data_IF_281974217182
#
_entry.id   IF_281974217182
#
_cell.length_a   1.000
_cell.length_b   1.000
_cell.length_c   1.000
_cell.angle_alpha   90.00
_cell.angle_beta   90.00
_cell.angle_gamma   90.00
#
_symmetry.space_group_name_H-M   'P 1'
#
loop_
_entity.id
_entity.type
_entity.pdbx_description
1 polymer ?
#
# COMPACT_ATOMS: atom_id res chain seq x y z
N UNK A 1 41.38 13.70 -16.66
CA UNK A 1 41.64 11.70 -17.15
C UNK A 1 40.59 11.60 -15.22
N UNK A 2 39.71 10.75 -16.32
CA UNK A 2 38.27 10.56 -15.35
C UNK A 2 38.14 9.36 -14.67
N UNK A 3 37.90 9.40 -13.16
CA UNK A 3 37.77 8.10 -12.68
C UNK A 3 36.99 7.14 -13.31
N UNK A 4 37.50 5.80 -12.63
CA UNK A 4 36.70 4.30 -13.44
C UNK A 4 35.04 4.60 -12.62
N UNK A 5 34.45 4.60 -13.72
CA UNK A 5 33.13 4.07 -13.25
C UNK A 5 32.51 2.62 -12.76
N UNK A 6 32.62 2.36 -11.08
CA UNK A 6 32.26 0.96 -10.53
C UNK A 6 30.72 1.09 -10.94
N UNK A 7 30.78 -0.27 -11.57
CA UNK A 7 29.25 -1.07 -11.94
C UNK A 7 28.33 -1.68 -10.87
N UNK A 8 29.06 -1.42 -10.08
CA UNK A 8 28.73 -2.60 -8.65
C UNK A 8 27.84 -1.39 -7.75
N UNK A 9 27.77 0.14 -7.54
CA UNK A 9 26.84 0.64 -7.15
C UNK A 9 25.58 0.83 -7.39
N UNK A 10 24.43 0.43 -6.83
CA UNK A 10 23.21 0.25 -6.71
C UNK A 10 22.17 1.98 -7.20
N UNK A 11 22.74 2.64 -6.45
CA UNK A 11 22.36 4.03 -6.76
C UNK A 11 22.97 4.72 -8.27
N UNK A 12 23.05 3.88 -8.97
CA UNK A 12 23.45 4.71 -10.51
C UNK A 12 21.87 4.69 -11.42
N UNK A 13 20.91 4.32 -10.66
CA UNK A 13 19.68 5.17 -11.69
C UNK A 13 19.14 6.07 -10.90
N UNK A 14 19.52 7.40 -11.10
CA UNK A 14 19.29 8.53 -11.46
C UNK A 14 17.46 8.54 -11.87
N UNK A 15 16.84 7.51 -11.07
CA UNK A 15 15.21 8.17 -11.03
C UNK A 15 14.93 9.76 -10.88
N UNK A 16 13.93 10.40 -12.13
CA UNK A 16 13.72 11.86 -11.76
C UNK A 16 13.56 11.87 -10.65
N UNK A 17 13.88 12.85 -9.87
CA UNK A 17 13.78 13.65 -8.67
C UNK A 17 12.18 14.33 -8.81
N UNK A 18 11.38 14.67 -10.15
CA UNK A 18 10.38 14.97 -9.86
C UNK A 18 9.42 14.16 -10.20
N UNK A 19 8.10 14.74 -9.86
CA UNK A 19 6.83 13.81 -10.01
C UNK A 19 6.20 13.29 -8.73
N UNK A 20 4.99 13.37 -9.20
CA UNK A 20 3.83 13.65 -7.73
C UNK A 20 4.47 12.56 -6.61
N UNK A 21 4.63 11.96 -5.88
CA UNK A 21 4.73 11.44 -4.59
C UNK A 21 4.10 11.80 -3.51
N UNK A 22 3.95 10.74 -2.36
CA UNK A 22 3.10 10.78 -1.82
C UNK A 22 3.58 10.50 0.27
N UNK A 23 3.78 11.44 0.66
CA UNK A 23 3.36 10.80 2.60
C UNK A 23 2.49 10.31 2.91
N UNK A 24 2.67 8.77 3.25
CA UNK A 24 1.51 8.07 3.96
C UNK A 24 1.42 8.42 4.91
N UNK A 25 0.31 8.01 5.82
CA UNK A 25 0.02 7.76 7.30
C UNK A 25 -1.02 6.69 7.50
N UNK A 26 -0.91 5.46 7.91
CA UNK A 26 -1.82 4.55 7.70
C UNK A 26 -1.23 3.94 9.31
N UNK A 27 -3.07 4.05 9.76
CA UNK A 27 -3.07 3.45 11.28
C UNK A 27 -3.35 2.00 11.00
N UNK A 28 -2.97 1.42 11.87
CA UNK A 28 -3.58 -0.33 12.16
C UNK A 28 -4.97 -0.20 12.18
N UNK A 29 -5.56 -1.67 12.38
CA UNK A 29 -6.98 -1.08 12.56
C UNK A 29 -7.35 -1.95 13.98
N UNK A 30 -6.23 -2.76 14.05
CA UNK A 30 -6.27 -3.52 15.51
C UNK A 30 -5.07 -3.47 16.68
N UNK A 31 -4.38 -2.80 16.39
CA UNK A 31 -3.41 -2.31 17.44
C UNK A 31 -3.50 -0.67 17.40
N UNK A 32 -2.88 0.23 18.34
CA UNK A 32 -2.74 1.33 18.74
C UNK A 32 -0.94 1.83 17.81
N UNK A 33 -0.96 1.31 17.02
CA UNK A 33 0.26 1.37 15.86
C UNK A 33 -0.44 1.93 14.92
N UNK A 34 0.71 3.10 14.32
CA UNK A 34 0.69 3.37 12.73
C UNK A 34 1.82 3.68 12.13
N UNK A 35 1.75 3.08 10.52
CA UNK A 35 2.91 3.25 10.16
C UNK A 35 2.96 5.11 9.29
N UNK A 36 4.35 5.95 8.88
CA UNK A 36 4.72 7.06 8.18
C UNK A 36 5.43 6.21 7.26
N UNK A 37 5.24 6.48 5.76
CA UNK A 37 6.30 6.62 4.68
C UNK A 37 5.77 7.44 3.69
N UNK A 38 6.90 7.08 2.60
CA UNK A 38 7.01 7.63 1.43
C UNK A 38 6.69 6.95 0.19
N UNK A 39 5.85 7.02 -0.93
CA UNK A 39 5.59 6.25 -2.37
C UNK A 39 4.93 7.61 -3.20
N UNK A 40 5.32 6.95 -4.29
CA UNK A 40 4.76 7.25 -5.53
C UNK A 40 3.44 6.58 -5.66
N UNK A 41 3.53 5.41 -5.62
CA UNK A 41 2.50 4.72 -5.77
C UNK A 41 1.82 3.85 -4.13
N UNK A 42 1.12 4.85 -3.06
CA UNK A 42 0.52 4.33 -2.03
C UNK A 42 0.22 2.99 -1.84
N UNK A 43 -0.91 2.71 -2.65
CA UNK A 43 -1.41 1.04 -3.05
C UNK A 43 -0.50 -0.04 -2.68
N UNK A 44 0.70 0.24 -3.71
CA UNK A 44 1.38 -0.90 -4.06
C UNK A 44 2.29 -1.05 -2.74
N UNK A 45 2.73 0.25 -2.13
CA UNK A 45 3.40 0.13 -1.09
C UNK A 45 2.88 -0.20 0.01
N UNK A 46 1.75 0.08 0.11
CA UNK A 46 0.29 -0.69 1.20
C UNK A 46 0.33 -2.66 1.22
N UNK A 47 0.46 -2.63 0.07
CA UNK A 47 0.39 -4.35 -1.01
C UNK A 47 1.44 -5.09 0.01
N UNK A 48 2.53 -4.67 -0.30
CA UNK A 48 3.96 -4.98 -0.05
C UNK A 48 4.03 -5.09 1.55
N UNK A 49 3.63 -4.47 2.35
CA UNK A 49 3.60 -4.51 3.80
C UNK A 49 3.05 -5.57 4.21
N UNK A 50 1.63 -5.82 3.91
CA UNK A 50 0.57 -6.89 4.59
C UNK A 50 0.30 -7.62 3.35
N UNK A 51 -0.06 -9.09 3.23
CA UNK A 51 -0.91 -9.56 2.31
C UNK A 51 -2.18 -9.17 2.17
N UNK A 52 -2.80 -9.77 3.24
CA UNK A 52 -4.10 -8.56 3.91
C UNK A 52 -4.28 -7.24 4.39
N UNK A 53 -3.69 -6.21 3.09
CA UNK A 53 -3.26 -4.72 4.00
C UNK A 53 -4.86 -3.89 4.13
N UNK A 54 -5.46 -4.28 3.39
CA UNK A 54 -6.89 -4.09 3.28
C UNK A 54 -7.81 -4.28 4.33
N UNK A 55 -7.40 -4.86 5.47
CA UNK A 55 -8.25 -5.84 6.96
C UNK A 55 -7.03 -5.12 7.92
N UNK A 56 -6.01 -4.99 8.03
CA UNK A 56 -5.12 -4.49 8.74
C UNK A 56 -4.65 -3.13 8.96
N UNK A 57 -4.69 -2.55 8.02
CA UNK A 57 -4.63 -0.78 8.32
C UNK A 57 -6.20 -0.29 8.24
N UNK A 58 -6.20 0.53 9.44
CA UNK A 58 -7.70 1.43 9.18
C UNK A 58 -8.06 2.17 7.66
N UNK A 59 -8.13 2.34 7.00
CA UNK A 59 -7.92 3.25 5.68
C UNK A 59 -8.78 3.92 5.84
N UNK A 60 -10.11 4.28 6.57
CA UNK A 60 -10.79 5.40 6.68
C UNK A 60 -10.02 6.62 7.95
N UNK A 61 -9.40 6.06 8.22
CA UNK A 61 -8.37 6.81 9.04
C UNK A 61 -6.92 7.06 8.65
N UNK A 62 -6.41 6.57 7.33
CA UNK A 62 -5.65 6.37 6.76
C UNK A 62 -5.31 7.90 6.26
N UNK A 63 -4.18 8.43 6.20
CA UNK A 63 -3.67 9.63 5.28
C UNK A 63 -2.65 9.90 4.17
N UNK A 64 -3.36 10.73 3.16
CA UNK A 64 -1.92 10.71 2.18
C UNK A 64 -1.92 12.08 1.71
N UNK A 65 -0.78 12.22 2.53
CA UNK A 65 0.03 14.49 1.39
C UNK A 65 0.16 14.01 0.19
N UNK A 66 -0.20 14.45 -0.66
CA UNK A 66 0.18 14.75 -2.02
C UNK A 66 2.28 15.70 -2.55
N UNK A 67 2.70 15.02 -2.71
CA UNK A 67 4.00 16.34 -3.13
C UNK A 67 4.44 16.52 -4.60
N UNK A 68 5.29 17.24 -5.10
CA UNK A 68 6.13 17.19 -6.20
C UNK A 68 6.87 16.57 -6.62
N UNK A 69 7.18 15.98 -5.56
CA UNK A 69 8.73 15.23 -5.46
C UNK A 69 8.86 14.08 -4.11
N UNK A 70 9.77 13.73 -4.80
CA UNK A 70 10.34 12.53 -3.55
C UNK A 70 10.62 13.03 -2.29
N UNK A 71 11.64 14.28 -2.53
CA UNK A 71 12.36 15.13 -1.80
C UNK A 71 11.70 15.73 -0.59
N UNK A 72 10.42 16.62 -1.48
CA UNK A 72 9.56 17.07 -0.70
C UNK A 72 8.51 15.82 0.15
N UNK A 73 8.54 14.79 0.13
CA UNK A 73 7.93 13.84 0.91
C UNK A 73 8.80 13.05 1.99
N UNK A 74 10.13 12.85 1.37
CA UNK A 74 11.44 12.40 2.72
C UNK A 74 11.52 13.56 3.40
N UNK A 75 11.14 15.14 3.01
CA UNK A 75 11.40 16.09 4.06
C UNK A 75 10.51 15.99 5.03
N UNK A 76 9.20 16.05 5.02
CA UNK A 76 7.73 15.65 5.92
C UNK A 76 8.33 14.63 6.49
N UNK A 77 8.68 13.38 5.65
CA UNK A 77 8.73 11.82 6.70
C UNK A 77 9.71 12.42 7.75
N UNK A 78 11.33 12.98 7.22
CA UNK A 78 11.87 13.13 8.28
C UNK A 78 11.59 14.29 9.37
N UNK A 79 10.39 14.99 9.11
CA UNK A 79 10.29 16.17 9.82
C UNK A 79 9.44 15.40 11.06
N UNK A 80 8.46 14.52 10.45
CA UNK A 80 7.35 13.71 11.37
C UNK A 80 8.18 12.93 12.47
N UNK A 81 9.19 12.55 11.74
CA UNK A 81 10.00 11.09 12.33
C UNK A 81 10.76 11.54 13.71
N UNK A 82 11.20 13.15 13.68
CA UNK A 82 11.90 13.57 14.65
C UNK A 82 10.95 14.61 16.00
N UNK A 83 9.20 14.60 15.35
CA UNK A 83 8.61 15.61 15.95
C UNK A 83 8.19 13.95 16.87
N UNK A 84 7.73 12.91 16.82
CA UNK A 84 7.54 12.05 17.00
C UNK A 84 8.17 10.91 17.83
N UNK A 85 9.80 11.60 17.58
CA UNK A 85 10.62 10.43 17.90
C UNK A 85 10.16 9.60 19.34
N UNK A 86 9.51 9.99 20.50
CA UNK A 86 9.33 9.23 21.54
C UNK A 86 8.18 8.12 21.20
N UNK A 87 7.20 8.11 20.65
CA UNK A 87 6.40 7.44 20.28
C UNK A 87 7.19 6.44 19.33
N UNK A 88 8.06 5.78 18.70
CA UNK A 88 8.78 5.34 17.82
C UNK A 88 8.62 3.95 18.92
N UNK A 89 8.27 3.02 17.22
CA UNK A 89 8.02 1.61 18.36
C UNK A 89 7.99 0.34 17.11
N UNK A 90 8.34 -0.55 17.79
CA UNK A 90 9.04 -1.89 16.63
C UNK A 90 7.76 -2.23 15.51
N UNK A 91 8.04 -2.79 14.17
CA UNK A 91 6.96 -3.61 13.28
C UNK A 91 6.42 -4.55 14.02
N UNK A 92 4.69 -4.22 13.41
CA UNK A 92 3.94 -5.44 13.78
C UNK A 92 4.69 -7.06 13.11
N UNK A 93 4.77 -7.88 13.99
CA UNK A 93 5.77 -9.48 13.14
C UNK A 93 4.92 -9.83 12.23
N UNK A 94 3.51 -9.27 12.16
CA UNK A 94 2.58 -9.63 10.90
C UNK A 94 3.18 -8.86 9.59
N UNK A 95 4.21 -7.82 9.72
CA UNK A 95 4.07 -7.02 8.47
C UNK A 95 5.43 -7.76 7.83
N UNK A 96 5.77 -7.62 6.75
CA UNK A 96 6.82 -8.03 5.62
C UNK A 96 7.74 -7.61 5.77
N UNK A 97 9.34 -7.85 6.34
CA UNK A 97 10.56 -7.06 6.38
C UNK A 97 11.21 -6.93 5.46
N UNK A 98 11.27 -8.27 4.56
CA UNK A 98 11.59 -7.37 2.66
C UNK A 98 10.96 -6.30 1.73
N UNK A 99 9.85 -6.08 3.08
CA UNK A 99 8.99 -4.42 2.14
C UNK A 99 9.92 -3.55 2.97
N UNK A 100 10.36 -3.22 3.43
CA UNK A 100 11.08 -2.19 3.77
C UNK A 100 10.00 -1.22 5.16
N UNK A 101 9.34 -2.70 5.69
CA UNK A 101 8.39 -2.39 6.93
C UNK A 101 8.81 -2.10 8.03
N UNK A 102 10.31 -1.59 8.30
CA UNK A 102 10.75 -2.19 9.80
C UNK A 102 10.91 -0.43 10.80
N UNK A 103 10.83 0.33 10.21
CA UNK A 103 11.52 1.42 10.40
C UNK A 103 9.90 2.41 10.59
N UNK A 104 9.87 3.77 11.15
CA UNK A 104 8.69 4.56 11.09
C UNK A 104 7.21 4.04 11.71
N UNK A 105 7.34 3.31 12.64
CA UNK A 105 6.14 2.78 13.29
C UNK A 105 6.13 3.33 14.95
N UNK A 106 4.92 4.10 14.99
CA UNK A 106 4.87 5.15 16.01
C UNK A 106 3.19 4.00 16.76
N UNK A 107 3.98 4.00 18.15
CA UNK A 107 2.89 3.71 19.17
C UNK A 107 2.29 4.69 20.26
N UNK A 108 0.28 4.81 20.12
CA UNK A 108 0.01 5.97 20.67
C UNK A 108 -0.16 7.58 20.78
N UNK A 109 0.41 7.09 19.05
CA UNK A 109 0.76 8.35 18.29
C UNK A 109 -0.37 8.98 16.99
N UNK A 110 -1.51 8.86 17.44
CA UNK A 110 -2.19 8.22 16.06
C UNK A 110 -3.01 9.49 16.08
N UNK A 111 -3.78 10.10 17.34
CA UNK A 111 -4.17 11.28 17.19
C UNK A 111 -3.30 12.22 16.84
N UNK A 112 -2.51 12.91 17.97
CA UNK A 112 -1.68 14.33 17.41
C UNK A 112 -0.60 13.93 15.84
N UNK A 113 -1.11 12.61 15.94
CA UNK A 113 -0.09 12.89 14.41
C UNK A 113 -1.01 12.81 12.79
N UNK A 114 -1.85 12.33 13.21
CA UNK A 114 -3.06 12.84 12.21
C UNK A 114 -3.56 13.99 11.96
N UNK A 115 -3.41 14.86 13.83
CA UNK A 115 -3.81 16.07 13.79
C UNK A 115 -2.53 17.14 12.75
N UNK A 116 -1.61 16.46 13.06
CA UNK A 116 -0.31 17.44 12.59
C UNK A 116 0.20 17.36 11.47
N UNK A 117 -0.81 16.00 10.50
CA UNK A 117 -0.51 15.68 8.80
C UNK A 117 -1.80 16.67 8.45
N UNK A 118 -3.10 16.67 9.49
CA UNK A 118 -4.14 17.64 8.46
C UNK A 118 -3.60 19.20 8.33
N UNK A 119 -3.07 19.38 9.69
CA UNK A 119 -2.08 21.07 9.25
C UNK A 119 -1.49 21.42 8.68
N UNK A 120 -1.00 20.45 7.24
CA UNK A 120 -0.14 20.69 6.23
C UNK A 120 -1.24 21.06 4.99
N UNK A 121 -2.40 21.18 4.94
CA UNK A 121 -3.26 21.43 3.93
C UNK A 121 -3.63 23.05 4.39
N UNK A 122 -3.16 23.55 5.05
CA UNK A 122 -3.56 25.19 5.56
C UNK A 122 -1.70 25.27 5.00
N UNK A 123 -0.16 24.84 4.91
CA UNK A 123 0.07 25.12 4.19
C UNK A 123 0.64 25.01 2.89
N UNK A 124 -0.84 24.75 1.95
CA UNK A 124 -1.00 24.27 0.94
C UNK A 124 -0.79 23.52 0.09
N UNK A 125 -0.63 22.13 1.07
CA UNK A 125 -0.60 20.53 0.79
C UNK A 125 -1.70 20.20 0.28
N UNK A 126 -1.28 19.02 -0.99
CA UNK A 126 -3.22 18.39 -1.34
C UNK A 126 -2.82 17.46 0.11
N UNK A 127 -4.35 17.28 0.19
CA UNK A 127 -4.56 15.99 1.48
C UNK A 127 -5.97 15.21 1.02
N UNK A 128 -5.40 14.00 1.10
CA UNK A 128 -6.47 12.82 1.05
C UNK A 128 -6.94 12.15 1.94
N UNK A 129 -8.10 12.85 3.09
CA UNK A 129 -8.12 12.17 4.30
C UNK A 129 -9.49 12.42 4.20
N UNK A 130 -10.13 10.71 3.87
CA UNK A 130 -9.58 9.87 4.16
C UNK A 130 -9.07 8.98 2.97
N UNK A 131 -7.97 8.52 3.27
CA UNK A 131 -7.24 7.94 2.38
C UNK A 131 -7.81 6.94 1.47
N UNK A 132 -8.85 6.79 1.62
CA UNK A 132 -9.71 5.33 1.17
C UNK A 132 -10.08 5.69 0.18
N UNK A 133 -10.84 7.04 -0.39
CA UNK A 133 -11.21 7.10 -1.40
C UNK A 133 -10.45 7.16 -2.39
N UNK A 134 -8.79 7.81 -2.68
CA UNK A 134 -7.65 7.71 -3.23
C UNK A 134 -7.26 6.33 -3.47
N UNK A 135 -7.07 5.45 -2.33
CA UNK A 135 -6.91 4.13 -2.75
C UNK A 135 -7.75 3.29 -3.54
N UNK A 136 -9.23 3.57 -3.52
CA UNK A 136 -10.17 3.18 -4.22
C UNK A 136 -10.40 3.57 -5.51
N UNK A 137 -10.24 4.66 -6.20
CA UNK A 137 -10.23 5.35 -7.40
C UNK A 137 -8.80 4.63 -7.79
N UNK A 138 -7.24 4.23 -7.20
CA UNK A 138 -6.12 3.56 -7.69
C UNK A 138 -6.86 1.92 -8.06
N UNK A 139 -7.36 1.36 -7.47
CA UNK A 139 -8.14 -0.04 -6.84
C UNK A 139 -9.32 0.17 -8.80
N UNK A 140 -9.80 1.11 -8.75
CA UNK A 140 -10.71 1.06 -9.62
C UNK A 140 -10.27 0.83 -11.26
N UNK A 141 -9.08 2.16 -11.09
CA UNK A 141 -8.01 1.97 -12.73
C UNK A 141 -7.34 0.70 -12.98
N UNK A 142 -6.72 0.11 -12.03
CA UNK A 142 -6.70 -1.49 -11.81
C UNK A 142 -7.21 -2.37 -11.90
N UNK A 143 -8.33 -1.85 -11.93
CA UNK A 143 -9.39 -2.99 -12.46
C UNK A 143 -9.64 -3.71 -13.55
N UNK A 144 -9.40 -2.84 -14.43
CA UNK A 144 -9.61 -2.87 -15.74
C UNK A 144 -8.94 -4.06 -16.69
N UNK A 145 -7.59 -4.06 -15.46
CA UNK A 145 -6.72 -5.91 -16.15
C UNK A 145 -7.14 -6.97 -15.13
N UNK A 146 -8.11 -7.07 -14.36
CA UNK A 146 -8.87 -8.00 -13.30
C UNK A 146 -8.78 -9.30 -14.35
N UNK A 147 -9.13 -9.37 -15.54
CA UNK A 147 -9.87 -10.11 -16.50
C UNK A 147 -8.85 -11.39 -16.78
N UNK A 148 -7.48 -10.14 -17.70
CA UNK A 148 -6.67 -11.03 -18.38
C UNK A 148 -5.53 -11.86 -16.66
N UNK A 149 -5.53 -10.35 -15.82
CA UNK A 149 -4.88 -11.28 -15.09
C UNK A 149 -4.88 -12.36 -14.45
N UNK A 150 -6.29 -12.50 -14.03
CA UNK A 150 -6.96 -14.10 -13.20
C UNK A 150 -6.62 -15.27 -13.96
N UNK A 151 -6.99 -14.99 -15.34
CA UNK A 151 -6.80 -15.75 -16.41
C UNK A 151 -5.37 -16.18 -16.89
N UNK A 152 -4.55 -15.32 -16.76
CA UNK A 152 -3.06 -15.24 -16.59
C UNK A 152 -2.27 -16.60 -14.92
N UNK A 153 -3.48 -15.94 -14.37
CA UNK A 153 -2.74 -16.74 -12.97
C UNK A 153 -3.35 -18.14 -12.51
N UNK A 154 -4.25 -18.42 -13.13
CA UNK A 154 -5.36 -19.48 -12.59
C UNK A 154 -5.24 -20.16 -14.09
N UNK A 155 -4.65 -21.76 -13.96
CA UNK A 155 -4.68 -22.64 -14.94
C UNK A 155 -6.29 -23.41 -14.64
N UNK A 156 -6.89 -23.94 -15.71
CA UNK A 156 -7.90 -25.15 -15.27
C UNK A 156 -7.57 -26.08 -13.93
N UNK A 157 -6.34 -26.44 -14.51
CA UNK A 157 -6.37 -27.40 -12.66
C UNK A 157 -6.52 -26.50 -11.55
N UNK A 158 -5.65 -25.51 -11.73
CA UNK A 158 -5.71 -24.74 -10.24
C UNK A 158 -7.26 -24.09 -9.88
N UNK A 159 -7.66 -24.08 -10.72
CA UNK A 159 -9.68 -24.00 -10.46
C UNK A 159 -10.35 -24.92 -10.32
N UNK A 160 -9.86 -26.20 -10.27
CA UNK A 160 -10.46 -27.51 -9.97
C UNK A 160 -10.42 -28.20 -8.79
N UNK A 161 -8.78 -27.44 -7.95
CA UNK A 161 -8.08 -28.46 -7.35
C UNK A 161 -8.99 -27.79 -6.13
N UNK A 162 -9.40 -28.73 -5.22
CA UNK A 162 -10.84 -28.58 -3.99
C UNK A 162 -9.63 -28.93 -2.86
N UNK A 163 -8.58 -29.44 -2.68
CA UNK A 163 -8.36 -29.88 -1.43
C UNK A 163 -7.37 -28.90 -0.40
N UNK A 164 -6.33 -28.04 -1.30
CA UNK A 164 -5.22 -26.84 -0.78
C UNK A 164 -5.43 -25.84 -1.56
N UNK A 165 -5.85 -24.67 -1.29
CA UNK A 165 -5.57 -23.41 -1.52
C UNK A 165 -3.96 -23.19 -2.06
N UNK A 166 -3.41 -23.25 -3.70
CA UNK A 166 -2.34 -23.09 -3.84
C UNK A 166 -1.56 -21.50 -3.48
N UNK A 167 -0.76 -21.27 -4.17
CA UNK A 167 0.03 -19.55 -3.38
C UNK A 167 -0.47 -18.79 -4.75
N UNK A 168 -0.75 -18.87 -6.01
CA UNK A 168 -1.59 -18.41 -7.01
C UNK A 168 -3.28 -18.41 -6.71
N UNK A 169 -3.53 -19.09 -6.34
CA UNK A 169 -5.35 -19.09 -5.72
C UNK A 169 -5.21 -18.18 -4.59
N UNK A 170 -4.40 -18.45 -3.90
CA UNK A 170 -4.24 -17.31 -2.64
C UNK A 170 -3.66 -15.95 -2.92
N UNK A 171 -3.14 -15.42 -3.60
CA UNK A 171 -3.18 -14.03 -4.32
C UNK A 171 -3.69 -13.63 -5.39
N UNK A 172 -4.88 -14.40 -5.71
CA UNK A 172 -5.53 -13.77 -6.29
C UNK A 172 -7.14 -13.79 -5.57
N UNK A 173 -7.19 -14.73 -4.83
CA UNK A 173 -8.18 -14.72 -3.63
C UNK A 173 -7.90 -13.20 -2.62
N UNK A 174 -7.19 -12.80 -2.73
CA UNK A 174 -6.25 -11.65 -1.37
C UNK A 174 -6.92 -10.66 -2.48
N UNK A 175 -6.41 -10.68 -3.44
CA UNK A 175 -6.59 -9.48 -4.61
C UNK A 175 -7.90 -9.08 -5.14
N UNK A 176 -9.17 -10.53 -5.05
CA UNK A 176 -10.31 -9.78 -4.99
C UNK A 176 -11.37 -9.57 -3.62
N UNK A 177 -10.60 -9.91 -2.52
CA UNK A 177 -10.98 -10.04 -1.29
C UNK A 177 -11.01 -7.95 -1.56
N UNK A 178 -9.93 -7.99 -1.74
CA UNK A 178 -8.92 -6.47 -1.38
C UNK A 178 -10.37 -5.36 -2.38
N UNK A 179 -10.64 -5.96 -3.81
CA UNK A 179 -11.56 -4.95 -4.03
C UNK A 179 -12.81 -5.13 -3.33
N UNK A 180 -13.04 -6.09 -3.32
CA UNK A 180 -14.93 -6.38 -2.50
C UNK A 180 -14.63 -5.37 -1.33
N UNK A 181 -13.67 -5.48 -0.40
CA UNK A 181 -13.34 -4.48 0.55
C UNK A 181 -13.24 -3.01 0.22
N UNK A 182 -13.11 -2.30 -1.04
CA UNK A 182 -13.28 -0.94 -1.42
C UNK A 182 -15.02 -1.31 -2.04
N UNK A 183 -15.45 -1.79 -2.27
CA UNK A 183 -17.16 -1.63 -2.55
C UNK A 183 -17.04 -1.92 -4.39
N UNK A 184 -16.37 -2.38 -4.67
CA UNK A 184 -15.99 -2.69 -6.02
C UNK A 184 -16.17 -4.09 -6.26
N UNK A 185 -17.44 -3.89 -7.53
CA UNK A 185 -18.46 -5.35 -8.09
C UNK A 185 -17.57 -6.08 -8.84
N UNK A 186 -16.65 -7.56 -8.48
CA UNK A 186 -16.29 -8.14 -9.36
C UNK A 186 -16.18 -9.53 -10.31
N UNK A 187 -17.17 -9.99 -9.87
CA UNK A 187 -18.27 -10.66 -10.93
C UNK A 187 -18.17 -10.43 -12.30
N UNK A 188 -18.44 -8.62 -12.87
CA UNK A 188 -18.25 -8.42 -14.25
C UNK A 188 -16.85 -8.38 -14.83
N UNK A 189 -16.08 -8.49 -13.46
CA UNK A 189 -14.42 -8.23 -14.16
C UNK A 189 -14.33 -9.71 -14.10
N UNK A 190 -14.37 -10.72 -14.06
CA UNK A 190 -13.62 -11.89 -13.97
C UNK A 190 -14.23 -13.23 -15.14
N UNK A 191 -13.33 -13.82 -15.27
CA UNK A 191 -14.00 -14.97 -16.33
C UNK A 191 -14.96 -15.83 -15.44
N UNK A 192 -15.82 -16.37 -15.93
CA UNK A 192 -17.18 -16.99 -15.51
C UNK A 192 -16.45 -18.18 -14.71
N UNK A 193 -15.52 -18.94 -15.13
CA UNK A 193 -14.91 -19.77 -14.47
C UNK A 193 -14.19 -19.44 -12.87
N UNK A 194 -13.64 -18.52 -13.43
CA UNK A 194 -12.78 -17.96 -11.52
C UNK A 194 -13.99 -17.38 -11.18
N UNK A 195 -14.89 -16.87 -11.55
CA UNK A 195 -16.00 -15.98 -10.17
C UNK A 195 -16.23 -17.43 -9.52
N UNK A 196 -17.14 -18.58 -10.83
CA UNK A 196 -17.37 -19.58 -9.98
C UNK A 196 -16.41 -20.52 -8.50
N UNK A 197 -14.65 -20.37 -9.23
CA UNK A 197 -13.77 -20.53 -8.38
C UNK A 197 -13.94 -19.84 -6.99
N UNK A 198 -14.37 -18.90 -6.92
CA UNK A 198 -14.25 -17.61 -5.96
C UNK A 198 -15.38 -17.50 -5.15
N UNK A 199 -16.54 -18.08 -5.38
CA UNK A 199 -17.87 -18.13 -4.95
C UNK A 199 -17.72 -20.09 -4.41
N UNK A 200 -17.37 -20.51 -5.05
CA UNK A 200 -17.30 -21.98 -4.04
C UNK A 200 -16.28 -22.38 -3.10
N UNK A 201 -15.26 -21.55 -3.13
CA UNK A 201 -13.88 -21.28 -1.50
C UNK A 201 -14.41 -20.49 -0.47
N UNK A 202 -15.43 -20.05 -0.56
CA UNK A 202 -16.61 -18.95 0.23
C UNK A 202 -17.19 -19.85 1.45
#
# INVERSE_FOLDING_TARGET
MAPPIDTRDPAATRTPSRGRCFLYVVPSAYEDLLKIGHSRDPLARLQALHRRWFEVFDLEHALLVETDSVRDARGLELAFQRQFQQHNAPAPLTVQPEAGGHSEWYRGASEPLCISVRALASQGFVLHDPAWHWLRHEMLVRSDGLFSWTQAMLSVDELELASIATPRQRVVRDALDAHLAFGIAVEPLLPEAVWRWYCAAA
#
